data_IF_087987313224
#
_entry.id   IF_087987313224
#
_cell.length_a   1.000
_cell.length_b   1.000
_cell.length_c   1.000
_cell.angle_alpha   90.00
_cell.angle_beta   90.00
_cell.angle_gamma   90.00
#
_symmetry.space_group_name_H-M   'P 1'
#
loop_
_entity.id
_entity.type
_entity.pdbx_description
1 polymer ?
#
# COMPACT_ATOMS: atom_id res chain seq x y z
N UNK A 1 2.60 40.00 -25.44
CA UNK A 1 2.32 39.62 -24.23
C UNK A 1 1.93 38.54 -23.79
N UNK A 2 2.48 37.52 -23.09
CA UNK A 2 1.67 36.76 -23.27
C UNK A 2 1.19 36.47 -21.53
N UNK A 3 0.47 36.59 -21.13
CA UNK A 3 -0.05 36.26 -19.63
C UNK A 3 0.53 35.14 -19.01
N UNK A 4 1.30 35.19 -18.47
CA UNK A 4 1.71 33.95 -17.63
C UNK A 4 0.62 33.64 -16.74
N UNK A 5 -0.39 32.75 -16.84
CA UNK A 5 -1.62 32.18 -15.94
C UNK A 5 -1.02 31.04 -14.70
N UNK A 6 -0.46 32.36 -13.47
CA UNK A 6 -0.26 31.51 -12.52
C UNK A 6 -1.07 30.68 -12.10
N UNK A 7 -0.65 29.47 -11.69
CA UNK A 7 -1.73 27.90 -11.25
C UNK A 7 -2.08 28.82 -9.71
N UNK A 8 -2.83 28.68 -9.02
CA UNK A 8 -3.18 28.95 -7.47
C UNK A 8 -2.98 27.87 -6.82
N UNK A 9 -1.73 27.83 -5.76
CA UNK A 9 -1.02 26.96 -4.64
C UNK A 9 -1.97 26.43 -4.43
N UNK A 10 -1.95 25.21 -4.59
CA UNK A 10 -3.15 24.01 -4.21
C UNK A 10 -2.75 24.12 -2.87
N UNK A 11 -3.78 24.66 -1.61
CA UNK A 11 -3.75 24.39 -0.09
C UNK A 11 -3.05 22.85 0.53
N UNK A 12 -2.67 22.75 1.24
CA UNK A 12 -1.77 21.49 1.55
C UNK A 12 -3.11 20.52 2.31
N UNK A 13 -3.18 19.41 1.58
CA UNK A 13 -4.05 18.59 1.72
C UNK A 13 -4.27 17.92 3.18
N UNK A 14 -4.39 17.94 4.21
CA UNK A 14 -3.81 17.37 5.46
C UNK A 14 -3.44 15.66 5.35
N UNK A 15 -2.09 15.25 6.01
CA UNK A 15 -1.67 14.26 5.90
C UNK A 15 -2.82 13.42 6.60
N UNK A 16 -3.73 12.38 5.57
CA UNK A 16 -3.57 11.33 6.34
C UNK A 16 -2.99 10.62 6.98
N UNK A 17 -3.59 10.17 8.49
CA UNK A 17 -2.77 9.48 9.30
C UNK A 17 -3.24 7.55 8.95
N UNK A 18 -1.96 6.71 8.94
CA UNK A 18 -2.38 5.27 9.22
C UNK A 18 -1.75 4.54 10.30
N UNK A 19 -2.81 3.69 10.44
CA UNK A 19 -1.41 2.60 11.35
C UNK A 19 -1.18 1.64 10.40
N UNK A 20 0.26 1.20 10.14
CA UNK A 20 0.48 -0.39 9.39
C UNK A 20 0.38 -1.35 10.27
N UNK A 21 -0.39 -1.97 9.18
CA UNK A 21 -1.29 -3.10 9.16
C UNK A 21 -0.02 -4.18 9.80
N UNK A 22 1.57 -3.99 9.28
CA UNK A 22 2.56 -4.99 8.94
C UNK A 22 3.36 -5.12 10.53
N UNK A 23 3.93 -3.52 11.29
CA UNK A 23 4.37 -3.39 12.23
C UNK A 23 3.88 -2.70 13.39
N UNK A 24 2.20 -1.92 13.32
CA UNK A 24 1.79 -1.43 13.91
C UNK A 24 2.25 0.24 14.59
N UNK A 25 2.99 0.81 13.38
CA UNK A 25 3.16 2.51 13.75
C UNK A 25 2.45 3.11 12.95
N UNK A 26 2.64 3.89 13.65
CA UNK A 26 1.36 5.43 13.01
C UNK A 26 2.78 6.00 11.57
N UNK A 27 1.65 6.20 10.83
CA UNK A 27 2.50 7.27 9.26
C UNK A 27 1.21 7.83 9.07
N UNK A 28 2.29 9.36 8.20
CA UNK A 28 1.22 10.01 7.77
C UNK A 28 1.49 10.40 5.95
N UNK A 29 1.00 10.32 5.04
CA UNK A 29 1.15 10.89 4.08
C UNK A 29 0.31 9.63 3.15
N UNK A 30 0.81 9.21 2.14
CA UNK A 30 0.62 8.39 1.00
C UNK A 30 1.06 6.55 1.33
N UNK A 31 -0.16 5.74 1.61
CA UNK A 31 0.82 4.51 1.54
C UNK A 31 1.37 4.03 0.81
N UNK A 32 2.83 3.11 1.33
CA UNK A 32 3.65 2.52 0.08
C UNK A 32 3.02 1.50 -0.71
N UNK A 33 2.45 0.85 -0.01
CA UNK A 33 1.42 -0.39 -0.21
C UNK A 33 0.16 -0.53 0.43
N UNK A 34 -0.51 -1.24 0.41
CA UNK A 34 -1.21 -2.54 0.73
C UNK A 34 -1.45 -3.63 1.07
N UNK A 35 -2.01 -4.35 2.40
CA UNK A 35 -1.87 -5.45 2.67
C UNK A 35 -3.40 -6.02 2.07
N UNK A 36 -3.64 -7.16 1.89
CA UNK A 36 -5.23 -7.59 1.24
C UNK A 36 -5.91 -8.57 1.79
N UNK A 37 -6.69 -8.51 2.63
CA UNK A 37 -7.40 -9.16 3.53
C UNK A 37 -8.64 -9.72 2.24
N UNK A 38 -8.85 -11.04 2.31
CA UNK A 38 -9.94 -11.48 1.59
C UNK A 38 -10.57 -12.92 2.17
N UNK A 39 -12.02 -12.66 2.15
CA UNK A 39 -12.60 -13.83 2.78
C UNK A 39 -13.92 -13.89 1.44
N UNK A 40 -14.46 -15.07 1.76
CA UNK A 40 -15.63 -15.51 0.57
C UNK A 40 -16.53 -16.12 1.68
N UNK A 41 -18.14 -15.90 1.33
CA UNK A 41 -18.95 -16.08 2.53
C UNK A 41 -20.33 -16.81 1.19
N UNK A 42 -20.26 -17.71 0.81
CA UNK A 42 -21.14 -18.45 -0.24
C UNK A 42 -20.68 -17.64 -1.55
N UNK A 43 -21.78 -16.68 -2.16
CA UNK A 43 -21.23 -16.12 -3.20
C UNK A 43 -20.85 -14.47 -2.99
N UNK A 44 -21.16 -14.50 -1.62
CA UNK A 44 -19.80 -12.98 -1.52
C UNK A 44 -18.47 -13.03 -1.12
N UNK A 45 -18.09 -12.19 -1.81
CA UNK A 45 -16.66 -11.91 -1.64
C UNK A 45 -15.99 -10.19 -1.39
N UNK A 46 -15.35 -10.62 -0.52
CA UNK A 46 -14.97 -8.80 0.86
C UNK A 46 -13.43 -9.02 0.38
N UNK A 47 -12.90 -7.46 -0.15
CA UNK A 47 -11.13 -6.92 -0.04
C UNK A 47 -11.39 -6.40 1.13
N UNK A 48 -10.60 -6.43 1.81
CA UNK A 48 -10.09 -4.83 2.54
C UNK A 48 -8.75 -5.07 2.06
N UNK A 49 -7.84 -3.78 1.79
CA UNK A 49 -6.67 -3.13 1.70
C UNK A 49 -6.20 -2.71 2.71
N UNK A 50 -5.47 -3.06 3.72
CA UNK A 50 -5.37 -2.06 4.97
C UNK A 50 -3.96 -1.89 4.31
N UNK A 51 -3.40 -0.04 5.03
CA UNK A 51 -2.55 0.74 4.76
C UNK A 51 -0.77 -0.19 4.83
N UNK A 52 0.44 0.11 4.10
CA UNK A 52 1.72 -0.45 4.77
C UNK A 52 2.56 0.52 4.68
N UNK A 53 3.28 0.77 5.49
CA UNK A 53 4.25 2.07 5.48
C UNK A 53 5.31 1.65 4.29
N UNK A 54 5.99 2.50 3.64
CA UNK A 54 7.08 1.89 2.82
C UNK A 54 8.40 1.12 3.03
N UNK A 55 8.65 1.04 4.29
CA UNK A 55 9.33 0.42 4.79
C UNK A 55 9.00 -1.76 4.44
N UNK A 56 7.82 -1.70 5.30
CA UNK A 56 6.82 -2.98 5.00
C UNK A 56 6.70 -3.27 3.74
N UNK A 57 5.58 -2.40 3.32
CA UNK A 57 5.09 -2.52 1.27
C UNK A 57 6.64 -2.92 0.83
N UNK A 58 7.74 -2.22 1.04
CA UNK A 58 9.11 -2.50 0.20
C UNK A 58 9.99 -3.94 0.66
N UNK A 59 9.69 -4.53 1.76
CA UNK A 59 10.61 -5.78 2.60
C UNK A 59 9.33 -6.50 2.19
N UNK A 60 7.90 -6.55 2.13
CA UNK A 60 7.03 -7.22 1.65
C UNK A 60 7.12 -7.87 -0.13
N UNK A 61 7.47 -6.78 -0.58
CA UNK A 61 7.34 -6.97 -2.33
C UNK A 61 8.83 -7.41 -2.64
N UNK A 62 9.69 -7.31 -1.60
CA UNK A 62 10.99 -8.00 -2.08
C UNK A 62 11.26 -9.62 -1.46
N UNK A 63 10.69 -9.90 -0.20
CA UNK A 63 10.47 -10.92 0.04
C UNK A 63 9.33 -11.89 -0.78
N UNK A 64 8.73 -11.46 -1.45
CA UNK A 64 7.75 -12.09 -2.37
C UNK A 64 8.25 -12.60 -4.03
N UNK A 65 9.01 -11.06 -4.19
CA UNK A 65 9.75 -12.00 -5.47
C UNK A 65 10.81 -12.73 -5.13
N UNK A 66 11.43 -12.44 -4.17
CA UNK A 66 12.72 -13.96 -3.84
C UNK A 66 12.24 -15.42 -3.58
N UNK A 67 10.66 -15.38 -3.22
CA UNK A 67 10.21 -16.47 -2.84
C UNK A 67 9.66 -17.04 -3.87
N UNK A 68 8.94 -16.10 -4.61
CA UNK A 68 8.53 -16.65 -6.39
C UNK A 68 10.15 -17.07 -7.60
N UNK A 69 11.37 -16.34 -7.18
CA UNK A 69 11.87 -16.84 -7.50
C UNK A 69 12.90 -17.90 -7.62
N UNK A 70 12.79 -18.70 -5.98
CA UNK A 70 13.10 -19.77 -5.60
C UNK A 70 12.06 -20.95 -5.27
N UNK A 71 11.29 -20.97 -6.23
CA UNK A 71 10.90 -22.23 -6.58
C UNK A 71 9.54 -22.64 -5.82
N UNK A 72 7.98 -22.74 -6.36
CA UNK A 72 8.04 -23.73 -7.50
C UNK A 72 9.13 -25.30 -6.93
N UNK A 73 9.59 -24.91 -5.94
CA UNK A 73 10.40 -26.40 -5.49
C UNK A 73 9.73 -26.99 -4.67
N UNK A 74 8.46 -27.42 -3.89
CA UNK A 74 7.89 -27.70 -3.10
C UNK A 74 6.32 -28.00 -3.35
N UNK A 75 6.06 -28.78 -4.82
CA UNK A 75 4.76 -29.79 -4.57
C UNK A 75 4.83 -31.23 -3.94
N UNK A 76 4.33 -31.31 -2.90
CA UNK A 76 3.83 -32.47 -1.93
C UNK A 76 2.59 -33.26 -1.78
#
# INVERSE_FOLDING_TARGET
MSASRELPLEEPVPAKHFVCDACGESFEGVPGGSGLFLWTRGDEVRYEEPPLCDDCASQITVGALVRWDMGEEEEG
#
